data_IF_125900745458
#
_entry.id   IF_125900745458
#
_cell.length_a   1.000
_cell.length_b   1.000
_cell.length_c   1.000
_cell.angle_alpha   90.00
_cell.angle_beta   90.00
_cell.angle_gamma   90.00
#
_symmetry.space_group_name_H-M   'P 1'
#
loop_
_entity.id
_entity.type
_entity.pdbx_description
1 polymer ?
#
# COMPACT_ATOMS: atom_id res chain seq x y z
N UNK A 1 -0.22 25.09 26.57
CA UNK A 1 -1.72 24.07 26.44
C UNK A 1 -2.93 24.90 25.16
N UNK A 2 -2.71 24.35 24.46
CA UNK A 2 -4.09 24.16 23.06
C UNK A 2 -5.37 23.74 23.52
N UNK A 3 -6.39 24.20 23.08
CA UNK A 3 -7.61 23.52 23.67
C UNK A 3 -7.74 23.18 22.75
N UNK A 4 -8.31 21.75 22.33
CA UNK A 4 -8.67 21.36 21.00
C UNK A 4 -10.12 21.37 21.24
N UNK A 5 -11.19 22.22 20.96
CA UNK A 5 -12.14 22.27 20.29
C UNK A 5 -13.03 22.44 19.50
N UNK A 6 -13.23 21.44 18.61
CA UNK A 6 -13.66 21.56 17.26
C UNK A 6 -14.27 20.17 16.77
N UNK A 7 -15.13 19.54 16.21
CA UNK A 7 -15.47 18.31 15.11
C UNK A 7 -13.81 17.25 14.62
N UNK A 8 -13.51 16.71 14.77
CA UNK A 8 -12.09 16.31 14.15
C UNK A 8 -10.72 17.02 14.71
N UNK A 9 -10.96 18.05 15.63
CA UNK A 9 -9.43 18.98 16.25
C UNK A 9 -8.97 19.86 14.94
N UNK A 10 -9.19 21.00 14.85
CA UNK A 10 -9.21 21.77 13.95
C UNK A 10 -7.49 22.35 14.29
N UNK A 11 -6.68 21.87 14.44
CA UNK A 11 -5.49 22.20 14.65
C UNK A 11 -4.96 23.10 13.14
N UNK A 12 -4.90 24.92 13.15
CA UNK A 12 -4.61 24.99 12.17
C UNK A 12 -3.38 24.93 11.77
N UNK A 13 -3.09 24.06 10.75
CA UNK A 13 -1.51 23.37 9.61
C UNK A 13 -1.53 24.58 9.08
N UNK A 14 -0.22 24.96 9.12
CA UNK A 14 0.35 26.37 8.32
C UNK A 14 1.48 25.79 8.37
N UNK A 15 2.06 25.62 6.76
CA UNK A 15 3.86 25.31 6.05
C UNK A 15 3.81 24.79 4.73
N UNK A 16 4.55 24.03 4.60
CA UNK A 16 4.30 23.07 3.29
C UNK A 16 4.25 21.23 3.69
N UNK A 17 3.79 20.92 2.86
CA UNK A 17 3.96 19.36 2.89
C UNK A 17 4.54 18.60 1.54
N UNK A 18 5.76 18.36 1.12
CA UNK A 18 6.31 17.80 0.35
C UNK A 18 5.97 16.05 0.20
N UNK A 19 5.46 16.30 -1.26
CA UNK A 19 4.94 14.83 -1.55
C UNK A 19 5.84 14.18 -2.95
N UNK A 20 6.21 13.26 -3.03
CA UNK A 20 7.45 12.77 -3.60
C UNK A 20 6.82 11.52 -4.33
N UNK A 21 6.99 11.06 -5.63
CA UNK A 21 6.58 9.52 -5.48
C UNK A 21 7.32 9.40 -7.04
N UNK A 22 8.22 8.06 -6.76
CA UNK A 22 9.72 7.81 -7.66
C UNK A 22 9.31 8.21 -9.11
N UNK A 23 8.37 7.54 -9.44
CA UNK A 23 8.43 7.16 -10.81
C UNK A 23 7.95 8.51 -11.45
N UNK A 24 6.96 9.25 -11.36
CA UNK A 24 6.63 10.04 -12.04
C UNK A 24 7.39 11.59 -11.31
N UNK A 25 7.97 11.33 -10.25
CA UNK A 25 8.35 12.46 -9.59
C UNK A 25 10.23 12.37 -9.77
N UNK A 26 10.53 11.55 -10.64
CA UNK A 26 12.26 11.79 -11.83
C UNK A 26 13.11 10.69 -10.88
N UNK A 27 12.54 9.87 -10.42
CA UNK A 27 13.45 9.08 -9.42
C UNK A 27 14.24 7.72 -10.49
N UNK A 28 13.27 7.48 -11.79
CA UNK A 28 13.70 7.08 -12.88
C UNK A 28 15.19 7.57 -13.89
N UNK A 29 15.04 8.66 -13.72
CA UNK A 29 16.30 9.40 -14.28
C UNK A 29 16.08 9.56 -15.81
N UNK A 30 14.53 9.21 -16.27
CA UNK A 30 14.51 9.26 -18.15
C UNK A 30 14.13 7.83 -18.77
N UNK A 31 14.66 6.96 -17.39
CA UNK A 31 14.29 5.82 -17.84
C UNK A 31 12.55 5.16 -18.05
N UNK A 32 12.22 4.07 -18.60
CA UNK A 32 11.29 3.58 -18.33
C UNK A 32 10.96 2.44 -17.61
N UNK A 33 9.90 2.79 -16.71
CA UNK A 33 9.11 1.95 -15.54
C UNK A 33 8.02 1.33 -16.62
N UNK A 34 7.67 0.09 -15.60
CA UNK A 34 7.09 -0.71 -15.96
C UNK A 34 5.02 -0.04 -16.01
N UNK A 35 4.41 0.03 -17.00
CA UNK A 35 3.35 0.08 -17.14
C UNK A 35 2.35 0.96 -15.86
N UNK A 36 1.88 -0.39 -15.22
CA UNK A 36 1.44 0.27 -14.03
C UNK A 36 1.61 0.58 -12.66
N UNK A 37 3.21 0.82 -12.74
CA UNK A 37 3.97 1.42 -11.79
C UNK A 37 3.66 3.27 -11.86
N UNK A 38 3.82 3.62 -13.10
CA UNK A 38 3.87 4.88 -13.57
C UNK A 38 2.32 5.18 -13.19
N UNK A 39 1.66 4.61 -13.84
CA UNK A 39 -0.07 4.74 -13.20
C UNK A 39 -0.38 5.50 -11.67
N UNK A 40 -0.10 4.23 -11.32
CA UNK A 40 -0.54 3.89 -9.94
C UNK A 40 0.47 5.07 -9.03
N UNK A 41 1.74 4.92 -9.29
CA UNK A 41 2.53 6.15 -8.90
C UNK A 41 2.23 7.38 -9.31
N UNK A 42 1.22 7.70 -10.39
CA UNK A 42 0.92 8.80 -10.78
C UNK A 42 -0.29 9.38 -9.95
N UNK A 43 -1.49 8.32 -9.42
CA UNK A 43 -2.48 8.48 -8.89
C UNK A 43 -2.17 8.28 -7.48
N UNK A 44 -1.70 7.70 -6.85
CA UNK A 44 -1.31 8.13 -5.26
C UNK A 44 -0.55 9.42 -5.24
N UNK A 45 0.40 10.08 -6.11
CA UNK A 45 1.02 11.53 -5.95
C UNK A 45 -0.32 12.60 -6.15
N UNK A 46 -0.73 12.29 -7.11
CA UNK A 46 -2.06 13.08 -7.13
C UNK A 46 -2.98 13.01 -6.76
N UNK A 47 -3.32 12.08 -5.42
CA UNK A 47 -4.26 11.80 -4.47
C UNK A 47 -3.95 12.66 -2.96
N UNK A 48 -2.71 11.87 -2.67
CA UNK A 48 -1.79 12.53 -1.61
C UNK A 48 -1.78 14.42 -1.69
N UNK A 49 -1.03 14.88 -2.66
CA UNK A 49 -0.98 16.55 -2.76
C UNK A 49 -2.20 16.99 -2.72
N UNK A 50 -3.85 16.38 -3.10
CA UNK A 50 -4.79 16.90 -2.91
C UNK A 50 -5.44 17.08 -1.95
N UNK A 51 -4.92 16.10 -1.17
CA UNK A 51 -5.71 15.39 0.34
C UNK A 51 -5.18 16.44 1.42
N UNK A 52 -3.18 17.02 0.92
CA UNK A 52 -2.57 17.26 1.68
C UNK A 52 -3.02 19.56 1.96
N UNK A 53 -3.10 19.35 0.34
CA UNK A 53 -3.53 20.76 -0.37
C UNK A 53 -5.12 20.88 0.69
N UNK A 54 -6.14 20.05 1.04
CA UNK A 54 -7.34 20.13 1.66
C UNK A 54 -7.19 20.17 3.05
N UNK A 55 -5.88 20.33 3.82
CA UNK A 55 -5.72 19.71 5.09
C UNK A 55 -6.19 21.60 5.73
N UNK A 56 -6.03 22.78 5.13
CA UNK A 56 -6.03 23.76 5.47
C UNK A 56 -5.69 24.88 4.83
N UNK A 57 -6.23 26.00 4.45
CA UNK A 57 -5.75 27.30 3.66
C UNK A 57 -4.52 28.08 3.75
N UNK A 58 -4.00 27.62 5.16
CA UNK A 58 -2.34 27.74 5.21
C UNK A 58 -1.69 26.67 5.05
N UNK A 59 -1.49 25.62 4.29
CA UNK A 59 -1.08 24.44 3.82
C UNK A 59 -1.08 24.66 2.17
N UNK A 60 0.21 24.97 1.77
CA UNK A 60 0.99 24.15 0.70
C UNK A 60 1.56 23.15 0.47
N UNK A 61 1.40 22.61 -1.16
CA UNK A 61 2.27 21.30 -1.20
C UNK A 61 2.61 21.49 -2.32
N UNK A 62 3.58 20.66 -2.51
CA UNK A 62 4.91 20.55 -3.29
C UNK A 62 5.24 19.56 -3.82
N UNK A 63 4.85 19.15 -5.10
CA UNK A 63 4.97 17.90 -5.80
C UNK A 63 6.25 17.49 -6.15
N UNK A 64 6.99 16.62 -6.28
CA UNK A 64 7.76 16.54 -7.58
C UNK A 64 7.63 15.46 -8.59
N UNK A 65 8.07 16.41 -10.10
CA UNK A 65 8.02 15.98 -11.25
C UNK A 65 9.08 15.67 -12.38
N UNK A 66 8.92 14.58 -12.87
CA UNK A 66 9.86 14.37 -13.83
C UNK A 66 10.12 15.42 -14.82
N UNK A 67 11.27 16.63 -14.86
CA UNK A 67 11.17 17.15 -16.11
C UNK A 67 11.11 16.75 -17.97
N UNK A 68 11.59 15.38 -17.68
CA UNK A 68 11.79 14.37 -19.10
C UNK A 68 10.66 14.23 -19.67
N UNK A 69 9.56 13.92 -18.82
CA UNK A 69 8.34 13.47 -19.12
C UNK A 69 7.08 14.42 -19.48
N UNK A 70 6.55 14.73 -20.94
CA UNK A 70 5.60 15.19 -21.33
C UNK A 70 4.32 15.30 -20.55
N UNK A 71 2.61 15.77 -19.72
CA UNK A 71 1.95 14.97 -19.11
C UNK A 71 1.01 16.98 -18.88
N UNK A 72 -0.11 16.71 -18.60
CA UNK A 72 -0.88 17.54 -18.16
C UNK A 72 -0.08 18.18 -16.63
N UNK A 73 0.32 19.33 -16.49
CA UNK A 73 0.53 20.35 -15.20
C UNK A 73 -0.32 20.62 -14.10
N UNK A 74 -0.34 21.01 -13.06
CA UNK A 74 -1.47 21.43 -12.33
C UNK A 74 -1.94 23.07 -12.48
N UNK A 75 -0.66 23.38 -13.17
CA UNK A 75 -1.13 24.94 -13.43
C UNK A 75 -1.37 24.97 -15.12
N UNK A 76 -1.43 24.40 -15.39
CA UNK A 76 -2.73 24.86 -16.88
C UNK A 76 -2.32 24.81 -18.20
N UNK A 77 -2.25 23.02 -18.58
CA UNK A 77 -2.36 23.21 -19.90
C UNK A 77 -3.09 22.00 -20.74
N UNK A 78 -3.99 21.38 -19.90
CA UNK A 78 -5.22 20.06 -20.25
C UNK A 78 -6.09 20.20 -18.89
N UNK A 79 -7.08 20.29 -19.03
CA UNK A 79 -8.60 20.79 -18.69
C UNK A 79 -8.62 18.76 -18.72
N UNK A 80 -8.16 17.75 -18.14
CA UNK A 80 -8.24 16.45 -17.52
C UNK A 80 -9.54 16.73 -16.53
N UNK A 81 -10.37 15.48 -16.57
CA UNK A 81 -11.30 15.21 -15.79
C UNK A 81 -11.08 15.76 -14.22
N UNK A 82 -10.09 15.67 -13.76
CA UNK A 82 -9.43 16.06 -12.77
C UNK A 82 -9.71 16.99 -12.09
N UNK A 83 -9.77 18.64 -13.48
CA UNK A 83 -9.54 19.81 -13.06
C UNK A 83 -11.26 20.67 -12.66
N UNK A 84 -12.31 19.33 -13.18
CA UNK A 84 -13.44 19.85 -12.68
C UNK A 84 -13.62 19.57 -11.06
N UNK A 85 -13.20 18.71 -10.24
CA UNK A 85 -13.00 18.64 -9.05
C UNK A 85 -12.88 19.01 -7.56
N UNK A 86 -11.65 19.75 -8.03
CA UNK A 86 -10.93 20.75 -7.28
C UNK A 86 -11.90 22.34 -7.10
N UNK A 87 -12.20 22.83 -5.84
CA UNK A 87 -11.61 24.06 -5.73
C UNK A 87 -10.57 25.09 -6.36
N UNK A 88 -11.21 26.08 -6.94
CA UNK A 88 -9.27 26.80 -7.90
C UNK A 88 -8.88 27.48 -6.49
N UNK A 89 -9.05 27.59 -5.17
CA UNK A 89 -8.18 27.87 -4.19
C UNK A 89 -7.91 27.24 -3.63
N UNK A 90 -7.64 25.40 -3.83
CA UNK A 90 -6.94 24.44 -3.35
C UNK A 90 -6.15 24.02 -4.37
N UNK A 91 -6.42 24.30 -5.46
CA UNK A 91 -5.17 24.72 -6.48
C UNK A 91 -3.95 24.91 -6.41
N UNK A 92 -4.31 26.47 -6.71
CA UNK A 92 -3.21 27.53 -6.07
C UNK A 92 -2.16 27.43 -4.86
N UNK A 93 -2.68 26.08 -4.30
CA UNK A 93 -1.60 26.28 -3.31
C UNK A 93 -1.13 24.79 -3.19
N UNK A 94 -1.03 24.30 -4.47
CA UNK A 94 0.04 23.14 -5.26
C UNK A 94 0.97 23.51 -6.26
N UNK A 95 1.91 23.22 -5.62
CA UNK A 95 3.25 23.53 -6.83
C UNK A 95 3.94 22.09 -7.20
N UNK A 96 4.28 22.24 -8.74
CA UNK A 96 5.38 21.11 -9.34
C UNK A 96 7.00 21.33 -9.17
N UNK A 97 7.74 21.20 -8.51
CA UNK A 97 9.46 21.11 -8.46
C UNK A 97 9.80 19.88 -9.82
N UNK A 98 10.10 20.84 -10.61
CA UNK A 98 10.94 19.74 -11.70
C UNK A 98 12.04 19.16 -11.61
N UNK A 99 12.50 17.84 -11.74
CA UNK A 99 13.43 16.60 -11.46
C UNK A 99 13.80 16.59 -12.28
N UNK A 100 15.26 15.96 -12.73
CA UNK A 100 15.96 15.53 -13.57
C UNK A 100 15.77 16.44 -15.29
N UNK A 101 16.54 16.02 -15.65
CA UNK A 101 16.70 16.71 -17.04
C UNK A 101 17.02 17.80 -17.17
N UNK A 102 17.07 18.69 -17.93
CA UNK A 102 18.20 20.31 -17.02
C UNK A 102 17.66 20.63 -15.96
N UNK A 103 16.77 19.76 -15.24
CA UNK A 103 16.33 20.53 -13.77
C UNK A 103 17.68 19.82 -12.35
N UNK A 104 17.03 20.01 -11.51
CA UNK A 104 17.93 19.58 -10.27
C UNK A 104 17.89 18.23 -10.47
N UNK A 105 18.79 17.67 -9.66
CA UNK A 105 18.74 15.77 -9.25
C UNK A 105 17.81 15.72 -8.16
N UNK A 106 17.27 14.41 -7.97
CA UNK A 106 16.12 13.93 -7.27
C UNK A 106 16.52 14.05 -6.08
N UNK A 107 17.75 13.39 -5.61
CA UNK A 107 18.22 14.07 -3.51
C UNK A 107 18.16 15.38 -3.76
N UNK A 108 19.25 16.63 -4.58
CA UNK A 108 19.19 17.45 -4.35
C UNK A 108 18.01 18.19 -3.98
N UNK A 109 16.72 18.22 -4.68
CA UNK A 109 15.45 18.86 -4.58
C UNK A 109 14.93 18.30 -3.47
N UNK A 110 15.07 16.55 -3.00
CA UNK A 110 14.39 15.96 -1.47
C UNK A 110 15.54 16.55 -0.24
N UNK A 111 16.39 16.61 -0.25
CA UNK A 111 17.25 17.57 1.25
C UNK A 111 16.96 18.97 1.14
N UNK A 112 16.77 19.58 -0.13
CA UNK A 112 16.67 20.73 0.04
C UNK A 112 14.87 21.36 0.27
N UNK A 113 14.13 20.70 -0.05
CA UNK A 113 12.94 21.39 0.63
C UNK A 113 12.73 20.60 1.84
N UNK A 114 13.06 19.47 1.99
CA UNK A 114 13.49 18.58 3.25
C UNK A 114 14.00 20.03 4.30
N UNK A 115 14.80 20.73 4.19
CA UNK A 115 15.88 21.36 5.34
C UNK A 115 15.26 22.75 5.14
N UNK A 116 14.35 23.33 4.13
CA UNK A 116 13.80 24.40 4.49
C UNK A 116 12.42 24.82 5.40
N UNK A 117 12.79 25.50 6.84
CA UNK A 117 11.65 26.09 7.94
C UNK A 117 10.58 26.24 7.85
N UNK A 118 9.84 26.36 6.71
CA UNK A 118 8.76 26.31 6.49
C UNK A 118 7.94 24.66 5.83
N UNK A 119 8.61 23.61 5.67
CA UNK A 119 8.44 22.69 5.44
C UNK A 119 8.04 21.76 6.80
N UNK A 120 6.97 21.53 6.50
CA UNK A 120 5.71 20.59 7.64
C UNK A 120 5.94 19.66 7.74
N UNK A 121 6.22 18.53 6.46
CA UNK A 121 6.74 17.58 6.07
C UNK A 121 6.55 16.61 5.12
N UNK A 122 7.64 15.61 4.83
CA UNK A 122 7.67 14.94 3.42
C UNK A 122 6.82 13.56 3.55
N UNK A 123 6.25 13.63 2.22
CA UNK A 123 6.13 12.35 1.94
C UNK A 123 6.68 11.50 1.01
N UNK A 124 7.05 10.41 0.81
CA UNK A 124 7.35 9.54 -0.32
C UNK A 124 7.00 8.34 -0.45
N UNK A 125 6.67 7.99 -1.88
CA UNK A 125 5.93 7.09 -2.24
C UNK A 125 6.96 6.26 -3.54
N UNK A 126 7.22 5.04 -3.01
CA UNK A 126 8.39 4.56 -3.65
C UNK A 126 8.26 3.30 -3.13
N UNK A 127 8.61 2.01 -4.52
CA UNK A 127 8.59 1.23 -4.31
C UNK A 127 10.14 0.21 -3.50
N UNK A 128 9.55 -0.44 -2.50
CA UNK A 128 10.82 -0.62 -1.30
C UNK A 128 11.70 -1.65 -1.99
N UNK A 129 11.49 -2.45 -3.71
CA UNK A 129 12.58 -3.31 -4.50
C UNK A 129 14.12 -2.09 -4.58
N UNK A 130 14.87 -3.11 -4.41
CA UNK A 130 16.54 -2.41 -4.34
C UNK A 130 16.84 -1.30 -3.67
N UNK A 131 15.63 -1.37 -2.14
CA UNK A 131 16.11 -0.31 -0.96
C UNK A 131 16.09 1.17 -1.76
N UNK A 132 15.03 1.44 -3.05
CA UNK A 132 14.48 2.49 -3.66
C UNK A 132 13.84 3.05 -2.46
N UNK A 133 12.92 3.22 -1.67
CA UNK A 133 11.99 3.55 -0.91
C UNK A 133 13.33 4.00 0.21
N UNK A 134 13.76 3.40 1.08
CA UNK A 134 14.71 3.28 1.73
C UNK A 134 15.79 4.22 1.67
N UNK A 135 16.42 4.47 0.57
CA UNK A 135 17.39 5.48 0.33
C UNK A 135 16.76 6.73 0.02
N UNK A 136 16.16 7.11 -0.10
CA UNK A 136 15.22 8.08 -0.80
C UNK A 136 14.87 8.96 1.06
N UNK A 137 14.16 7.81 2.03
CA UNK A 137 13.82 8.45 3.15
C UNK A 137 15.26 8.90 4.23
N UNK A 138 16.44 8.18 3.53
CA UNK A 138 17.81 8.19 4.21
C UNK A 138 18.16 9.70 3.77
N UNK A 139 17.62 10.13 2.60
CA UNK A 139 18.25 11.62 2.65
C UNK A 139 17.06 12.67 2.98
N UNK A 140 16.21 12.38 3.47
CA UNK A 140 15.04 13.57 3.80
C UNK A 140 15.68 13.49 5.61
N UNK A 141 15.98 11.88 5.96
CA UNK A 141 16.25 11.87 7.53
C UNK A 141 17.58 12.62 7.40
N UNK A 142 18.59 12.51 6.79
CA UNK A 142 19.75 13.58 7.15
C UNK A 142 19.98 14.76 7.25
N UNK A 143 19.00 15.40 6.75
CA UNK A 143 19.11 16.61 6.92
C UNK A 143 17.91 17.02 7.58
N UNK A 144 16.63 16.16 7.87
CA UNK A 144 15.57 16.80 8.54
C UNK A 144 14.55 15.83 8.89
N UNK A 145 15.13 14.87 10.03
CA UNK A 145 14.47 13.78 10.43
C UNK A 145 13.54 13.75 11.21
N UNK A 146 12.64 14.63 11.70
CA UNK A 146 11.42 14.99 12.30
C UNK A 146 9.97 15.69 10.99
N UNK A 147 10.80 16.28 9.77
CA UNK A 147 10.05 15.84 8.72
C UNK A 147 9.65 14.97 7.81
N UNK A 148 9.92 13.69 8.04
CA UNK A 148 9.67 12.41 7.64
C UNK A 148 8.12 12.10 8.36
N UNK A 149 7.24 11.71 7.29
CA UNK A 149 5.83 11.86 7.88
C UNK A 149 5.35 10.20 7.59
N UNK A 150 6.25 8.71 7.22
CA UNK A 150 6.01 7.50 7.07
C UNK A 150 6.58 6.73 8.12
N UNK A 151 6.86 5.65 7.42
CA UNK A 151 7.32 4.35 8.48
C UNK A 151 9.04 4.43 8.49
N UNK A 152 9.57 4.13 9.66
CA UNK A 152 11.52 4.47 10.15
C UNK A 152 12.19 3.14 8.64
N UNK A 153 13.19 3.52 8.77
CA UNK A 153 14.14 2.89 7.37
C UNK A 153 14.52 1.48 7.70
N UNK A 154 14.12 1.65 8.95
CA UNK A 154 14.79 0.07 9.97
C UNK A 154 13.13 -0.42 9.19
N UNK A 155 12.17 -0.03 9.48
CA UNK A 155 10.57 -0.85 9.47
C UNK A 155 10.60 -1.04 8.05
N UNK A 156 10.83 -0.39 6.94
CA UNK A 156 11.07 0.28 5.47
C UNK A 156 11.88 -1.44 4.80
N UNK A 157 13.09 -1.63 5.74
CA UNK A 157 13.72 -2.86 5.32
C UNK A 157 13.60 -3.89 5.66
N UNK A 158 12.91 -4.04 7.20
CA UNK A 158 12.56 -5.25 7.43
C UNK A 158 10.86 -5.74 7.12
N UNK A 159 10.12 -4.69 6.47
CA UNK A 159 9.08 -5.19 5.36
C UNK A 159 9.14 -5.58 4.07
N UNK A 160 10.54 -5.16 3.67
CA UNK A 160 10.81 -5.35 2.40
C UNK A 160 11.28 -6.78 2.21
N UNK A 161 12.11 -6.78 3.16
CA UNK A 161 12.46 -8.53 3.17
C UNK A 161 11.15 -9.27 3.33
N UNK A 162 10.38 -10.09 2.42
CA UNK A 162 9.30 -10.93 2.30
C UNK A 162 9.54 -12.07 3.58
N UNK A 163 10.84 -12.72 2.98
CA UNK A 163 10.74 -13.85 3.90
C UNK A 163 11.53 -13.76 5.47
N UNK A 164 12.05 -12.56 5.50
CA UNK A 164 12.48 -12.06 7.25
C UNK A 164 10.92 -11.56 7.81
N UNK A 165 10.30 -10.55 7.26
CA UNK A 165 8.97 -10.38 8.30
C UNK A 165 8.22 -12.21 8.26
N UNK A 166 8.26 -12.53 6.81
CA UNK A 166 7.35 -13.99 7.17
C UNK A 166 7.42 -14.78 8.78
N UNK A 167 9.21 -14.92 8.35
CA UNK A 167 9.54 -15.90 10.09
C UNK A 167 9.24 -15.10 11.31
N UNK A 168 9.43 -13.62 11.31
CA UNK A 168 9.42 -12.77 12.26
C UNK A 168 7.64 -12.68 12.69
N UNK A 169 6.97 -12.92 11.41
CA UNK A 169 5.24 -13.14 11.94
C UNK A 169 5.34 -14.38 13.04
N UNK A 170 5.85 -15.89 11.96
CA UNK A 170 5.71 -16.99 12.92
C UNK A 170 6.34 -17.28 13.89
N UNK A 171 7.43 -16.27 14.12
CA UNK A 171 7.75 -16.31 15.70
C UNK A 171 6.91 -15.66 16.78
N UNK A 172 5.99 -14.86 16.24
CA UNK A 172 4.74 -13.99 16.98
C UNK A 172 3.84 -15.04 17.16
N UNK A 173 3.41 -16.16 16.38
CA UNK A 173 2.34 -16.64 16.31
C UNK A 173 1.10 -16.33 15.02
N UNK A 174 2.19 -14.98 13.94
CA UNK A 174 0.87 -14.62 13.25
C UNK A 174 1.11 -15.53 12.09
N UNK A 175 -0.43 -15.77 11.38
CA UNK A 175 -0.24 -16.54 10.47
C UNK A 175 0.04 -15.77 9.32
N UNK A 176 0.72 -16.47 8.35
CA UNK A 176 1.40 -16.45 6.99
C UNK A 176 1.90 -17.20 6.47
N UNK A 177 1.54 -17.59 5.08
CA UNK A 177 1.89 -18.90 4.08
C UNK A 177 3.61 -18.72 4.42
N UNK A 178 3.51 -20.53 4.21
CA UNK A 178 5.24 -20.92 4.62
C UNK A 178 6.19 -20.43 3.65
N UNK A 179 7.24 -20.04 2.99
CA UNK A 179 8.41 -19.99 2.05
C UNK A 179 9.44 -19.89 2.07
N UNK A 180 9.90 -20.08 1.00
CA UNK A 180 11.31 -20.69 0.80
C UNK A 180 11.71 -19.67 -0.09
N UNK A 181 13.35 -19.34 -0.40
CA UNK A 181 14.23 -18.89 -1.54
C UNK A 181 14.53 -19.72 -2.40
N UNK A 182 14.57 -18.97 -3.52
CA UNK A 182 15.11 -19.57 -4.72
C UNK A 182 15.98 -18.44 -5.33
N UNK A 183 16.81 -18.62 -5.58
CA UNK A 183 18.61 -17.33 -6.33
C UNK A 183 18.15 -17.34 -7.86
N UNK A 184 17.85 -15.77 -8.07
CA UNK A 184 18.46 -15.36 -9.49
C UNK A 184 18.74 -16.58 -10.17
N UNK A 185 18.24 -16.81 -11.50
CA UNK A 185 18.80 -17.46 -12.45
C UNK A 185 18.95 -19.24 -12.41
N UNK A 186 18.22 -19.44 -10.86
CA UNK A 186 18.04 -21.15 -10.62
C UNK A 186 17.49 -21.31 -11.32
N UNK A 187 17.25 -22.52 -11.97
CA UNK A 187 16.08 -23.25 -12.48
C UNK A 187 15.21 -24.09 -11.25
N UNK A 188 14.08 -23.43 -11.60
CA UNK A 188 12.67 -24.24 -10.35
C UNK A 188 12.56 -25.49 -10.56
N UNK A 189 12.70 -26.47 -11.57
CA UNK A 189 12.59 -27.36 -11.50
C UNK A 189 13.81 -28.07 -11.32
N UNK A 190 14.76 -27.66 -11.19
CA UNK A 190 16.27 -28.57 -10.44
C UNK A 190 15.84 -27.87 -8.56
N UNK A 191 15.36 -26.83 -8.47
CA UNK A 191 15.59 -26.39 -7.18
C UNK A 191 14.57 -27.23 -6.55
N UNK A 192 13.26 -27.18 -7.06
CA UNK A 192 12.28 -28.45 -6.36
C UNK A 192 12.55 -29.51 -6.62
N UNK A 193 13.23 -30.36 -7.27
CA UNK A 193 13.77 -31.72 -7.10
C UNK A 193 14.65 -31.82 -6.14
N UNK A 194 16.10 -30.95 -6.17
CA UNK A 194 16.41 -30.88 -4.95
C UNK A 194 16.20 -30.79 -3.89
N UNK A 195 15.49 -29.98 -2.95
CA UNK A 195 14.92 -29.42 -2.07
C UNK A 195 13.85 -30.71 -1.55
N UNK A 196 12.95 -31.21 -2.44
CA UNK A 196 12.31 -32.45 -2.12
C UNK A 196 13.25 -33.84 -2.09
N UNK A 197 14.50 -34.11 -2.69
CA UNK A 197 15.79 -34.83 -2.20
C UNK A 197 15.69 -34.72 -0.77
N UNK A 198 15.96 -33.36 -0.15
CA UNK A 198 16.38 -33.38 1.03
C UNK A 198 15.42 -33.40 2.04
N UNK A 199 14.03 -33.83 2.01
CA UNK A 199 12.97 -33.96 2.60
C UNK A 199 12.58 -33.04 3.28
N UNK A 200 13.34 -31.97 2.75
CA UNK A 200 13.11 -30.33 3.12
C UNK A 200 11.48 -29.82 3.25
N UNK A 201 11.13 -29.85 1.99
CA UNK A 201 9.88 -29.31 1.78
C UNK A 201 8.28 -29.91 2.13
N UNK A 202 7.79 -29.24 2.65
CA UNK A 202 6.15 -29.44 2.37
C UNK A 202 5.68 -29.05 1.64
N UNK A 203 6.00 -28.24 0.23
CA UNK A 203 5.81 -27.87 -0.51
C UNK A 203 4.38 -28.43 -1.80
N UNK A 204 3.38 -27.74 -1.39
CA UNK A 204 1.95 -28.42 -2.56
C UNK A 204 1.72 -27.52 -3.67
N UNK A 205 1.68 -28.15 -4.57
CA UNK A 205 1.39 -27.09 -5.74
C UNK A 205 -0.15 -27.08 -5.23
N UNK A 206 -1.00 -26.20 -5.93
CA UNK A 206 -0.24 -25.11 -6.64
C UNK A 206 0.82 -24.14 -5.99
N UNK A 207 1.93 -23.38 -6.43
CA UNK A 207 3.20 -23.24 -5.81
C UNK A 207 2.64 -21.63 -6.03
N UNK A 208 3.15 -20.33 -5.98
CA UNK A 208 3.39 -18.93 -6.03
C UNK A 208 5.06 -18.28 -6.13
N UNK A 209 5.66 -17.78 -7.22
CA UNK A 209 6.88 -17.09 -6.98
C UNK A 209 6.80 -15.95 -6.95
N UNK A 210 7.29 -15.17 -6.41
CA UNK A 210 7.12 -13.46 -6.49
C UNK A 210 8.89 -13.36 -6.09
N UNK A 211 9.22 -11.94 -6.30
CA UNK A 211 10.12 -11.59 -5.94
C UNK A 211 10.48 -10.98 -4.70
N UNK A 212 11.51 -10.69 -3.97
CA UNK A 212 11.50 -11.37 -2.37
C UNK A 212 10.92 -9.70 -1.68
N UNK A 213 11.37 -8.59 -2.64
CA UNK A 213 11.08 -7.42 -2.18
C UNK A 213 10.63 -6.45 -3.62
N UNK A 214 9.62 -7.41 -4.10
CA UNK A 214 8.57 -6.64 -4.93
C UNK A 214 7.75 -5.71 -5.04
N UNK A 215 7.12 -5.32 -5.86
CA UNK A 215 6.07 -4.70 -5.52
C UNK A 215 5.16 -4.90 -6.46
N UNK A 216 3.18 -4.73 -6.27
CA UNK A 216 2.29 -4.80 -7.29
C UNK A 216 2.11 -5.82 -8.19
N UNK A 217 2.16 -6.80 -7.24
CA UNK A 217 2.13 -8.17 -8.23
C UNK A 217 3.43 -8.15 -9.53
N UNK A 218 4.00 -7.12 -9.42
CA UNK A 218 5.69 -7.28 -10.24
C UNK A 218 6.11 -8.94 -10.56
N UNK A 219 6.73 -9.13 -11.36
CA UNK A 219 7.09 -10.72 -11.45
C UNK A 219 6.54 -12.29 -10.88
N UNK A 220 4.96 -12.16 -10.28
CA UNK A 220 4.68 -12.81 -9.48
C UNK A 220 3.99 -14.10 -10.33
N UNK A 221 3.87 -14.99 -10.17
CA UNK A 221 3.43 -16.09 -11.15
C UNK A 221 3.34 -17.31 -10.24
N UNK A 222 2.18 -17.76 -10.33
CA UNK A 222 1.82 -19.36 -10.29
C UNK A 222 1.74 -20.01 -11.38
N UNK A 223 2.33 -21.49 -10.68
CA UNK A 223 2.19 -23.15 -11.09
C UNK A 223 1.31 -23.68 -10.61
N UNK A 224 0.44 -23.83 -11.49
CA UNK A 224 -0.92 -25.21 -11.15
C UNK A 224 -0.20 -26.76 -10.32
N UNK A 225 0.89 -26.87 -11.52
CA UNK A 225 1.27 -28.50 -11.20
C UNK A 225 3.13 -28.07 -11.51
N UNK A 226 4.02 -29.26 -10.88
CA UNK A 226 5.00 -28.81 -11.83
C UNK A 226 5.62 -29.15 -13.04
N UNK A 227 4.77 -29.79 -14.15
CA UNK A 227 4.78 -29.75 -15.18
C UNK A 227 4.69 -28.49 -16.18
N UNK A 228 3.50 -27.44 -15.25
CA UNK A 228 3.48 -26.12 -15.59
C UNK A 228 4.61 -25.26 -15.95
N UNK A 229 5.40 -25.58 -14.79
CA UNK A 229 6.67 -24.65 -15.16
C UNK A 229 7.72 -24.86 -16.75
N UNK A 230 7.72 -24.15 -17.32
CA UNK A 230 8.23 -24.16 -18.54
C UNK A 230 9.58 -24.79 -18.20
N UNK A 231 10.52 -25.46 -18.96
CA UNK A 231 11.75 -25.65 -18.95
C UNK A 231 12.88 -24.69 -19.45
N UNK A 232 14.04 -24.55 -18.27
CA UNK A 232 14.55 -23.56 -18.04
C UNK A 232 14.14 -22.60 -17.08
N UNK A 233 12.65 -22.60 -16.91
CA UNK A 233 12.08 -21.47 -16.39
C UNK A 233 13.22 -21.01 -15.11
N UNK A 234 13.71 -19.27 -14.68
CA UNK A 234 14.29 -19.22 -13.63
C UNK A 234 13.52 -18.39 -13.25
N UNK A 235 13.65 -17.68 -12.06
CA UNK A 235 13.35 -16.38 -12.00
C UNK A 235 14.76 -15.05 -11.91
N UNK A 236 14.02 -13.96 -12.65
CA UNK A 236 15.05 -13.28 -13.04
C UNK A 236 15.76 -12.47 -11.83
N UNK A 237 15.46 -12.88 -10.31
CA UNK A 237 15.55 -12.14 -9.44
C UNK A 237 15.65 -13.31 -8.06
N UNK A 238 16.28 -13.45 -6.86
CA UNK A 238 16.00 -13.88 -5.97
C UNK A 238 14.52 -13.89 -5.09
N UNK A 239 13.87 -14.86 -5.52
CA UNK A 239 12.37 -15.07 -5.61
C UNK A 239 12.07 -15.95 -3.95
N UNK A 240 10.88 -15.83 -3.70
CA UNK A 240 10.50 -16.45 -2.83
C UNK A 240 8.78 -17.04 -3.38
N UNK A 241 9.27 -18.52 -2.87
CA UNK A 241 8.11 -19.48 -3.16
C UNK A 241 7.66 -19.93 -2.15
N UNK A 242 6.04 -19.86 -2.69
CA UNK A 242 4.98 -20.07 -1.43
C UNK A 242 4.31 -21.20 -1.92
N UNK A 243 3.68 -22.05 -1.14
CA UNK A 243 2.23 -22.73 -1.69
C UNK A 243 0.96 -21.64 -2.00
N UNK A 244 0.15 -21.90 -2.70
CA UNK A 244 -0.60 -20.86 -3.06
C UNK A 244 -1.60 -21.93 -2.12
N UNK A 245 -2.13 -20.11 -1.44
CA UNK A 245 -3.62 -19.67 -0.44
C UNK A 245 -4.49 -19.91 -1.25
N UNK A 246 -5.29 -20.39 -1.24
CA UNK A 246 -6.76 -20.01 -1.76
C UNK A 246 -7.66 -19.25 -0.40
N UNK A 247 -8.21 -17.79 -0.74
CA UNK A 247 -9.06 -17.02 -0.27
C UNK A 247 -8.93 -15.36 -0.58
N UNK A 248 -9.66 -14.78 -0.27
CA UNK A 248 -9.91 -13.55 -0.62
C UNK A 248 -8.72 -12.26 -0.27
N UNK A 249 -8.25 -12.04 -1.51
CA UNK A 249 -7.57 -10.41 -1.60
C UNK A 249 -8.15 -9.91 -0.86
N UNK A 250 -7.29 -9.00 0.40
CA UNK A 250 -7.67 -7.81 0.38
C UNK A 250 -6.63 -7.25 1.35
N UNK A 251 -6.88 -6.01 1.89
CA UNK A 251 -5.82 -5.50 2.62
C UNK A 251 -6.49 -3.99 3.24
N UNK A 252 -5.70 -3.78 4.13
CA UNK A 252 -6.17 -2.81 5.46
C UNK A 252 -5.35 -1.25 4.96
N UNK A 253 -5.89 -0.36 5.44
CA UNK A 253 -5.18 1.12 5.11
C UNK A 253 -4.90 1.40 6.62
N UNK A 254 -3.72 1.34 7.16
CA UNK A 254 -3.40 2.13 8.80
C UNK A 254 -2.65 2.93 8.71
N UNK A 255 -2.84 3.74 9.89
CA UNK A 255 -2.16 5.01 9.99
C UNK A 255 -1.64 5.22 11.55
N UNK A 256 0.01 5.21 11.52
CA UNK A 256 0.25 4.98 12.56
C UNK A 256 1.05 5.76 13.63
N UNK A 257 1.29 6.27 14.57
CA UNK A 257 1.73 6.90 15.17
C UNK A 257 3.35 6.43 15.42
N UNK A 258 4.22 7.16 16.15
CA UNK A 258 5.22 7.11 16.70
C UNK A 258 5.32 6.10 18.04
N UNK A 259 5.06 6.08 18.99
CA UNK A 259 4.57 5.40 20.04
C UNK A 259 3.33 5.05 20.58
N UNK A 260 2.09 5.43 20.11
CA UNK A 260 0.89 4.78 20.63
C UNK A 260 0.09 3.81 19.97
N UNK A 261 0.77 3.03 18.66
CA UNK A 261 0.45 1.81 17.87
C UNK A 261 -0.21 2.54 16.78
N UNK A 262 -1.14 1.73 15.89
CA UNK A 262 -1.69 1.92 14.55
C UNK A 262 -3.46 2.22 14.54
N UNK A 263 -4.04 2.77 13.98
CA UNK A 263 -5.08 2.80 13.56
C UNK A 263 -5.50 2.12 12.55
N UNK A 264 -6.34 1.22 12.06
CA UNK A 264 -7.40 1.00 10.98
C UNK A 264 -8.02 1.56 10.33
N UNK A 265 -7.86 2.46 9.27
CA UNK A 265 -8.72 3.74 8.72
C UNK A 265 -9.71 2.66 8.02
N UNK A 266 -9.80 1.63 7.57
CA UNK A 266 -10.38 0.72 6.44
C UNK A 266 -9.53 -0.36 6.00
N UNK A 267 -10.54 -0.92 4.99
CA UNK A 267 -10.74 -1.95 4.38
C UNK A 267 -10.84 -2.15 3.21
N UNK A 268 -10.06 -3.00 2.11
CA UNK A 268 -10.55 -3.20 0.67
C UNK A 268 -9.82 -4.67 0.31
N UNK A 269 -11.24 -4.77 -0.64
CA UNK A 269 -10.91 -6.27 -1.07
C UNK A 269 -9.87 -6.08 -2.27
N UNK A 270 -8.88 -6.33 -2.63
CA UNK A 270 -8.30 -6.26 -4.15
C UNK A 270 -8.66 -7.61 -4.86
N UNK A 271 -8.73 -6.98 -6.40
CA UNK A 271 -9.27 -7.84 -7.50
C UNK A 271 -7.66 -8.55 -8.27
N UNK A 272 -7.41 -9.32 -7.51
CA UNK A 272 -6.19 -10.00 -8.18
C UNK A 272 -6.69 -10.78 -9.68
N UNK A 273 -6.49 -10.87 -10.72
CA UNK A 273 -6.37 -11.56 -11.91
C UNK A 273 -5.31 -12.81 -11.99
N UNK A 274 -5.68 -13.53 -12.80
CA UNK A 274 -4.45 -14.40 -12.84
C UNK A 274 -4.91 -14.93 -14.67
N UNK A 275 -3.67 -14.66 -15.28
CA UNK A 275 -3.55 -15.06 -16.63
C UNK A 275 -3.40 -16.33 -17.16
N UNK A 276 -3.29 -16.40 -18.60
CA UNK A 276 -2.91 -18.17 -19.04
C UNK A 276 -2.06 -18.56 -19.09
N UNK A 277 -0.93 -17.95 -18.70
CA UNK A 277 0.51 -18.01 -18.48
C UNK A 277 0.98 -18.19 -16.40
N UNK A 278 0.18 -18.00 -15.58
CA UNK A 278 -0.02 -17.87 -14.21
C UNK A 278 0.59 -16.47 -13.73
N UNK A 279 0.71 -15.53 -14.68
CA UNK A 279 0.90 -14.41 -13.62
C UNK A 279 -0.37 -13.71 -13.22
N UNK A 280 0.16 -12.91 -12.16
CA UNK A 280 -0.50 -12.15 -11.08
C UNK A 280 -0.85 -10.87 -11.43
N UNK A 281 -2.06 -10.02 -11.86
CA UNK A 281 -2.27 -8.89 -12.23
C UNK A 281 -3.32 -8.19 -11.01
N UNK A 282 -2.63 -7.16 -10.74
CA UNK A 282 -3.08 -5.97 -9.72
C UNK A 282 -4.72 -5.42 -10.61
N UNK A 283 -5.74 -5.53 -10.12
CA UNK A 283 -6.68 -4.63 -10.92
C UNK A 283 -7.30 -3.79 -10.14
N UNK A 284 -6.75 -3.26 -8.96
CA UNK A 284 -7.60 -2.57 -8.36
C UNK A 284 -8.18 -3.00 -7.41
N UNK A 285 -9.09 -2.34 -6.95
CA UNK A 285 -10.06 -3.49 -5.65
C UNK A 285 -11.50 -2.43 -5.36
N UNK A 286 -11.99 -2.46 -4.30
CA UNK A 286 -12.83 -2.15 -3.74
C UNK A 286 -12.88 -1.44 -2.13
N UNK A 287 -13.54 0.00 -2.10
CA UNK A 287 -13.31 0.34 -0.08
C UNK A 287 -14.53 1.25 0.21
N UNK A 288 -15.20 0.91 1.46
CA UNK A 288 -14.36 0.04 2.10
C UNK A 288 -15.63 -1.26 1.97
N UNK A 289 -14.62 -2.52 2.32
CA UNK A 289 -14.59 -3.85 2.42
C UNK A 289 -15.74 -4.44 3.64
N UNK A 290 -16.71 -4.77 3.62
CA UNK A 290 -17.51 -4.75 5.00
C UNK A 290 -17.89 -6.66 4.95
N UNK A 291 -17.35 -7.49 4.19
CA UNK A 291 -17.58 -8.91 4.70
C UNK A 291 -16.67 -8.97 5.31
N UNK A 292 -16.47 -8.61 6.44
CA UNK A 292 -15.67 -9.39 8.06
C UNK A 292 -16.33 -10.23 8.82
N UNK A 293 -15.37 -11.26 9.05
CA UNK A 293 -15.58 -11.58 10.15
C UNK A 293 -15.90 -11.32 11.71
N UNK A 294 -16.83 -11.63 12.60
CA UNK A 294 -17.44 -11.15 13.76
C UNK A 294 -16.29 -11.64 14.52
N UNK A 295 -15.89 -10.26 15.30
CA UNK A 295 -14.69 -10.70 16.57
C UNK A 295 -13.70 -10.58 16.57
N UNK A 296 -12.97 -10.70 15.62
CA UNK A 296 -11.39 -10.17 15.50
C UNK A 296 -10.92 -9.31 13.83
N UNK A 297 -10.84 -8.13 14.07
CA UNK A 297 -9.96 -7.85 13.02
C UNK A 297 -9.00 -6.42 13.27
N UNK A 298 -8.76 -5.65 14.26
CA UNK A 298 -8.66 -4.85 14.99
C UNK A 298 -7.03 -5.72 15.76
N UNK A 299 -7.69 -6.56 16.77
CA UNK A 299 -6.57 -7.48 17.23
C UNK A 299 -5.29 -8.14 16.33
N UNK A 300 -5.77 -8.49 15.04
CA UNK A 300 -4.87 -9.59 14.07
C UNK A 300 -4.51 -8.58 12.92
N UNK A 301 -4.88 -7.29 13.03
CA UNK A 301 -3.99 -6.35 12.22
C UNK A 301 -2.64 -5.68 13.69
N UNK A 302 -3.32 -5.54 14.50
CA UNK A 302 -2.00 -5.51 16.12
C UNK A 302 -1.65 -6.43 15.98
N UNK A 303 -1.42 -7.01 16.12
CA UNK A 303 -0.64 -8.60 16.20
C UNK A 303 0.24 -8.38 14.92
N UNK A 304 -0.38 -8.32 13.87
CA UNK A 304 0.70 -8.36 12.44
C UNK A 304 1.79 -7.38 12.53
N UNK A 305 1.05 -6.02 12.89
CA UNK A 305 1.82 -4.68 12.51
C UNK A 305 2.84 -4.23 14.00
N UNK A 306 2.32 -4.60 15.25
CA UNK A 306 3.27 -4.61 16.53
C UNK A 306 4.86 -5.23 16.39
N UNK A 307 4.42 -6.19 15.69
CA UNK A 307 5.89 -6.87 15.62
C UNK A 307 6.86 -6.46 14.76
N UNK A 308 6.81 -5.26 13.97
CA UNK A 308 7.75 -4.32 13.53
C UNK A 308 7.81 -2.59 14.31
N UNK A 309 9.09 -2.52 14.84
CA UNK A 309 8.73 -1.44 15.69
C UNK A 309 9.53 -0.31 14.25
N UNK A 310 8.65 0.90 14.76
CA UNK A 310 8.62 1.84 14.11
C UNK A 310 7.94 2.12 12.38
N UNK A 311 6.77 1.18 12.51
CA UNK A 311 5.55 1.77 11.64
C UNK A 311 4.54 2.88 12.07
N UNK A 312 5.27 4.36 11.38
CA UNK A 312 3.88 5.00 11.74
C UNK A 312 3.66 6.34 10.35
N UNK A 313 3.08 6.90 10.27
CA UNK A 313 2.28 6.92 8.76
C UNK A 313 1.37 6.42 8.53
N UNK A 314 1.14 6.32 6.99
CA UNK A 314 0.49 5.97 6.02
C UNK A 314 1.09 4.55 5.86
N UNK A 315 0.42 3.02 6.15
CA UNK A 315 0.89 2.02 5.48
C UNK A 315 -0.13 1.08 5.43
N UNK A 316 -0.07 -0.28 3.93
CA UNK A 316 -0.60 -0.95 3.76
C UNK A 316 -0.57 -2.07 4.39
N UNK A 317 -1.37 -2.92 4.62
CA UNK A 317 -1.36 -4.23 5.14
C UNK A 317 -1.83 -5.25 3.95
N UNK A 318 -1.30 -6.47 3.78
CA UNK A 318 -2.09 -7.44 2.72
C UNK A 318 -2.37 -8.50 3.10
N UNK A 319 -3.50 -8.98 2.72
CA UNK A 319 -3.92 -10.65 3.48
C UNK A 319 -4.55 -11.11 2.52
N UNK A 320 -4.43 -12.41 2.64
CA UNK A 320 -5.93 -13.46 2.35
C UNK A 320 -6.77 -13.90 3.33
N UNK A 321 -8.13 -13.68 2.88
CA UNK A 321 -9.17 -13.78 4.02
C UNK A 321 -9.92 -15.16 3.58
N UNK A 322 -10.05 -15.97 4.15
CA UNK A 322 -10.17 -17.09 4.26
C UNK A 322 -11.91 -17.00 5.29
N UNK A 323 -12.82 -17.34 4.35
CA UNK A 323 -14.03 -17.42 4.57
C UNK A 323 -14.79 -18.85 5.19
N UNK A 324 -14.40 -19.09 6.78
CA UNK A 324 -14.70 -20.52 6.89
C UNK A 324 -15.85 -20.57 7.12
N UNK A 325 -16.47 -21.73 6.18
CA UNK A 325 -18.15 -22.18 5.80
C UNK A 325 -17.88 -23.00 7.33
N UNK A 326 -18.78 -22.78 7.90
CA UNK A 326 -18.87 -24.07 8.71
C UNK A 326 -19.12 -25.92 8.45
N UNK A 327 -17.97 -26.26 8.84
CA UNK A 327 -17.63 -27.78 8.52
C UNK A 327 -16.43 -27.51 7.55
N UNK A 328 -15.73 -26.51 7.31
CA UNK A 328 -14.60 -26.82 6.38
C UNK A 328 -13.24 -26.61 6.93
N UNK A 329 -13.04 -27.49 7.20
CA UNK A 329 -11.83 -28.59 8.19
C UNK A 329 -10.32 -27.70 7.16
N UNK A 330 -10.43 -26.25 6.87
CA UNK A 330 -9.16 -25.84 7.62
C UNK A 330 -8.04 -26.45 8.13
N UNK A 331 -7.39 -27.60 7.10
CA UNK A 331 -6.15 -28.23 8.03
C UNK A 331 -4.86 -26.99 8.03
N UNK A 332 -5.66 -26.33 9.24
CA UNK A 332 -4.21 -25.51 9.97
C UNK A 332 -2.92 -25.86 10.78
N UNK A 333 -2.47 -26.14 10.17
CA UNK A 333 -1.09 -26.99 10.76
C UNK A 333 -0.27 -25.99 11.88
N UNK A 334 -0.19 -24.74 12.22
CA UNK A 334 0.00 -23.91 12.91
C UNK A 334 -0.99 -23.77 14.09
N UNK A 335 -0.72 -23.38 15.21
CA UNK A 335 -1.80 -22.74 16.51
C UNK A 335 -1.71 -21.26 16.36
N UNK A 336 -2.54 -21.37 15.75
CA UNK A 336 -3.15 -19.59 15.10
C UNK A 336 -4.45 -19.19 16.20
N UNK A 337 -4.00 -18.05 16.89
CA UNK A 337 -4.66 -17.90 17.98
C UNK A 337 -5.93 -17.86 17.47
N UNK A 338 -6.75 -18.10 18.15
CA UNK A 338 -8.50 -17.77 18.08
C UNK A 338 -8.99 -16.95 16.95
N UNK A 339 -8.37 -15.90 17.25
CA UNK A 339 -8.37 -14.10 17.31
C UNK A 339 -8.03 -13.68 15.59
N UNK A 340 -6.98 -14.76 15.17
CA UNK A 340 -6.75 -14.77 13.55
C UNK A 340 -6.73 -16.04 12.92
N UNK A 341 -8.35 -16.66 13.25
CA UNK A 341 -8.77 -17.78 12.41
C UNK A 341 -9.58 -16.96 10.64
N UNK A 342 -8.90 -17.61 10.17
CA UNK A 342 -9.11 -17.64 8.75
C UNK A 342 -8.27 -16.03 7.81
N UNK A 343 -7.37 -15.83 8.69
CA UNK A 343 -6.22 -14.68 7.90
C UNK A 343 -5.11 -15.12 7.37
N UNK A 344 -4.64 -14.85 6.81
CA UNK A 344 -2.95 -15.29 6.09
C UNK A 344 -2.48 -13.70 5.57
N UNK A 345 -1.74 -13.24 6.14
CA UNK A 345 -0.84 -12.02 6.34
C UNK A 345 0.06 -12.42 5.21
N UNK A 346 0.39 -11.29 4.14
CA UNK A 346 1.06 -11.83 2.93
C UNK A 346 2.08 -10.80 2.89
N UNK A 347 1.91 -9.63 3.34
CA UNK A 347 3.13 -8.11 3.65
C UNK A 347 2.59 -7.06 4.16
N UNK A 348 3.33 -6.60 4.17
CA UNK A 348 3.15 -5.00 4.64
C UNK A 348 3.82 -3.86 4.07
N UNK A 349 3.15 -3.12 3.49
CA UNK A 349 3.73 -1.92 2.34
C UNK A 349 4.06 -0.99 3.35
N UNK A 350 5.11 -0.61 3.72
CA UNK A 350 5.51 0.95 4.94
C UNK A 350 5.03 2.07 4.11
N UNK A 351 4.51 2.33 3.45
CA UNK A 351 3.80 3.26 2.55
C UNK A 351 2.42 3.41 2.01
N UNK A 352 1.99 4.91 1.56
CA UNK A 352 0.77 4.56 0.75
C UNK A 352 0.82 3.54 -0.22
N UNK A 353 -0.70 2.77 -0.34
CA UNK A 353 -0.73 1.82 -1.42
C UNK A 353 -1.93 2.38 -2.20
N UNK A 354 -1.90 2.02 -3.33
CA UNK A 354 -3.01 2.66 -4.57
C UNK A 354 -4.62 2.64 -3.77
N UNK A 355 -4.93 1.57 -2.69
CA UNK A 355 -5.77 2.34 -1.79
C UNK A 355 -6.48 3.60 -1.31
N UNK A 356 -5.42 4.33 -1.02
CA UNK A 356 -5.30 5.19 -0.81
C UNK A 356 -5.96 6.65 -1.39
N UNK A 357 -5.90 5.99 -2.34
CA UNK A 357 -6.56 7.35 -4.00
C UNK A 357 -8.34 6.98 -3.82
N UNK A 358 -8.89 5.65 -3.46
CA UNK A 358 -9.92 4.96 -2.98
C UNK A 358 -10.62 5.72 -1.68
N UNK A 359 -9.84 5.31 -1.17
CA UNK A 359 -10.36 6.25 0.68
C UNK A 359 -10.15 8.38 -0.02
N UNK A 360 -9.39 8.82 -0.21
CA UNK A 360 -9.11 9.96 -0.70
C UNK A 360 -10.66 10.49 -1.67
N UNK A 361 -11.11 9.62 -2.49
CA UNK A 361 -12.24 10.25 -3.66
C UNK A 361 -13.59 9.94 -2.19
N UNK A 362 -13.54 8.75 -1.61
CA UNK A 362 -14.12 8.86 -0.91
C UNK A 362 -14.41 10.09 0.10
N UNK A 363 -13.68 10.36 0.63
CA UNK A 363 -13.98 11.87 1.88
C UNK A 363 -13.93 12.88 0.41
N UNK A 364 -14.16 12.67 -0.44
CA UNK A 364 -14.02 14.31 -1.75
C UNK A 364 -15.36 13.63 -1.43
N UNK A 365 -16.12 13.03 -1.69
CA UNK A 365 -17.74 13.12 -2.78
C UNK A 365 -18.72 12.87 -1.79
N UNK A 366 -19.04 12.03 -0.52
CA UNK A 366 -19.20 12.00 0.73
C UNK A 366 -19.57 13.29 1.79
N UNK A 367 -19.16 14.20 1.83
CA UNK A 367 -18.89 15.16 2.61
C UNK A 367 -20.00 15.31 3.53
N UNK A 368 -20.14 14.64 4.86
CA UNK A 368 -20.78 14.47 5.96
C UNK A 368 -19.96 14.85 7.03
N UNK A 369 -20.96 15.37 8.40
CA UNK A 369 -20.51 15.65 9.40
C UNK A 369 -19.61 14.76 10.28
N UNK A 370 -19.39 13.03 9.58
CA UNK A 370 -18.76 12.62 9.81
C UNK A 370 -16.78 12.45 9.01
N UNK A 371 -17.16 12.51 7.97
CA UNK A 371 -15.47 12.77 7.28
C UNK A 371 -15.34 13.64 5.76
N UNK A 372 -14.62 14.37 5.58
CA UNK A 372 -14.14 15.43 4.55
C UNK A 372 -13.15 15.61 4.04
N UNK A 373 -12.70 15.93 2.76
CA UNK A 373 -11.49 16.14 2.17
C UNK A 373 -9.93 16.81 3.32
N UNK A 374 -8.61 16.49 3.27
CA UNK A 374 -8.15 16.36 4.22
C UNK A 374 -8.10 16.08 5.55
N UNK A 375 -9.21 15.49 6.04
CA UNK A 375 -9.29 14.59 7.29
C UNK A 375 -8.13 13.60 7.47
N UNK A 376 -7.65 13.17 6.61
CA UNK A 376 -6.68 11.72 6.09
C UNK A 376 -5.45 12.88 6.50
N UNK A 377 -5.12 14.08 6.05
CA UNK A 377 -4.15 15.04 6.44
C UNK A 377 -3.71 15.14 7.32
N UNK A 378 -4.96 15.95 7.68
CA UNK A 378 -4.89 16.39 9.66
C UNK A 378 -4.83 15.51 10.02
N UNK A 379 -5.44 13.63 9.98
CA UNK A 379 -4.94 12.54 10.82
C UNK A 379 -3.62 12.33 10.81
N UNK A 380 -2.94 12.51 9.68
CA UNK A 380 -1.84 11.84 9.41
C UNK A 380 -0.64 12.97 10.03
N UNK A 381 -0.36 13.92 10.09
CA UNK A 381 -0.06 14.88 10.73
C UNK A 381 -0.02 14.89 12.07
N UNK A 382 -1.15 15.03 12.80
CA UNK A 382 -1.59 15.02 13.93
C UNK A 382 -1.02 13.85 14.68
N UNK A 383 -1.08 12.33 13.46
CA UNK A 383 -0.27 10.69 14.13
C UNK A 383 0.95 10.99 14.30
N UNK A 384 2.14 11.32 13.33
CA UNK A 384 3.06 11.51 13.54
C UNK A 384 3.67 12.73 13.91
N UNK A 385 3.25 13.83 13.85
CA UNK A 385 4.20 14.81 14.37
C UNK A 385 3.39 15.38 15.71
N UNK A 386 2.48 14.95 16.18
CA UNK A 386 2.23 15.11 17.54
C UNK A 386 2.12 13.73 18.27
N UNK A 387 2.08 13.00 17.64
CA UNK A 387 1.75 11.58 18.27
C UNK A 387 0.33 11.11 18.82
N UNK A 388 -0.94 11.92 17.85
CA UNK A 388 -2.09 11.95 18.22
C UNK A 388 -3.00 10.99 17.44
N UNK A 389 -3.10 9.96 17.82
CA UNK A 389 -4.49 8.61 17.45
C UNK A 389 -5.80 9.53 17.28
N UNK A 390 -6.02 10.37 17.91
CA UNK A 390 -7.72 10.39 17.73
C UNK A 390 -8.24 10.65 17.01
N UNK A 391 -7.55 11.59 15.70
CA UNK A 391 -8.13 11.86 14.34
C UNK A 391 -8.39 10.73 13.71
N UNK A 392 -7.18 9.97 13.61
CA UNK A 392 -7.56 8.82 13.01
C UNK A 392 -8.55 7.89 13.23
N UNK A 393 -8.70 7.84 14.68
CA UNK A 393 -9.74 6.79 15.45
C UNK A 393 -11.20 7.38 15.12
N UNK A 394 -11.25 8.65 15.07
CA UNK A 394 -12.65 9.52 14.65
C UNK A 394 -12.67 9.20 12.74
N UNK A 395 -11.43 9.79 11.97
CA UNK A 395 -11.50 9.12 10.76
C UNK A 395 -12.32 7.71 10.66
N UNK A 396 -11.33 6.59 11.14
CA UNK A 396 -12.08 5.21 11.17
C UNK A 396 -13.85 4.89 11.59
N UNK A 397 -13.84 5.71 12.54
CA UNK A 397 -15.39 5.44 12.88
C UNK A 397 -16.25 6.04 11.84
N UNK A 398 -15.98 7.39 11.43
CA UNK A 398 -16.73 8.03 9.93
C UNK A 398 -16.51 7.00 8.67
N UNK A 399 -15.50 6.44 8.59
CA UNK A 399 -15.30 5.59 7.52
C UNK A 399 -16.54 3.68 7.71
N UNK A 400 -16.45 3.48 8.82
CA UNK A 400 -17.48 2.72 9.36
C UNK A 400 -18.90 2.71 9.27
N UNK A 401 -19.18 4.15 9.22
CA UNK A 401 -20.37 4.57 8.62
C UNK A 401 -21.40 4.81 7.35
N UNK A 402 -19.96 4.71 6.17
CA UNK A 402 -20.31 4.66 5.04
C UNK A 402 -21.27 3.50 4.25
N UNK A 403 -22.17 3.48 4.04
CA UNK A 403 -23.09 2.41 3.68
C UNK A 403 -21.90 1.29 2.12
N UNK A 404 -22.20 0.56 2.08
CA UNK A 404 -21.69 -0.56 0.92
C UNK A 404 -21.94 0.24 -0.53
N UNK A 405 -23.57 0.96 -0.43
CA UNK A 405 -23.71 1.65 -1.41
C UNK A 405 -22.89 2.69 -2.39
N UNK A 406 -22.09 3.22 -1.09
CA UNK A 406 -21.00 4.06 -1.63
C UNK A 406 -20.12 3.70 -1.58
N UNK A 407 -19.26 2.47 -1.21
CA UNK A 407 -17.80 2.00 -1.83
C UNK A 407 -17.41 2.13 -3.29
N UNK A 408 -16.19 2.31 -2.97
CA UNK A 408 -15.71 3.20 -4.25
C UNK A 408 -14.86 1.85 -5.02
N UNK A 409 -15.46 1.43 -6.16
CA UNK A 409 -14.87 0.53 -7.15
C UNK A 409 -13.82 1.16 -7.87
N UNK A 410 -12.24 0.71 -7.88
CA UNK A 410 -11.22 1.29 -8.52
C UNK A 410 -10.88 0.42 -9.24
N UNK A 411 -9.84 0.71 -10.34
CA UNK A 411 -9.12 -0.16 -11.22
C UNK A 411 -7.47 0.27 -10.54
N UNK A 412 -6.81 -0.37 -11.37
CA UNK A 412 -5.35 -0.48 -11.15
C UNK A 412 -4.84 0.92 -10.55
N UNK A 413 -5.21 1.91 -11.93
CA UNK A 413 -5.15 3.61 -11.92
C UNK A 413 -5.69 4.52 -10.66
N UNK A 414 -6.43 4.01 -10.05
CA UNK A 414 -6.79 4.26 -8.86
C UNK A 414 -8.10 5.08 -9.77
N UNK A 415 -8.62 4.87 -10.60
CA UNK A 415 -9.78 5.12 -11.35
C UNK A 415 -11.31 4.62 -11.33
N UNK A 416 -11.93 4.81 -10.60
CA UNK A 416 -13.29 4.89 -10.43
C UNK A 416 -13.98 3.44 -11.50
N UNK A 417 -14.33 2.80 -11.56
CA UNK A 417 -14.89 1.63 -12.38
C UNK A 417 -16.57 1.49 -11.90
N UNK A 418 -17.46 1.24 -12.87
CA UNK A 418 -18.56 1.34 -12.40
C UNK A 418 -19.05 -0.06 -11.82
N UNK A 419 -19.59 -0.08 -10.84
CA UNK A 419 -19.98 -1.34 -9.58
C UNK A 419 -20.29 -2.87 -10.65
N UNK A 420 -19.25 -3.56 -10.75
CA UNK A 420 -19.96 -4.89 -11.43
C UNK A 420 -20.98 -5.32 -10.86
N UNK A 421 -22.52 -4.86 -11.63
CA UNK A 421 -23.46 -5.29 -10.45
C UNK A 421 -23.18 -6.69 -10.40
N UNK A 422 -24.37 -7.54 -9.34
CA UNK A 422 -24.38 -8.36 -9.10
C UNK A 422 -24.71 -9.76 -9.85
N UNK A 423 -23.72 -9.93 -11.24
CA UNK A 423 -23.88 -10.44 -12.25
C UNK A 423 -22.72 -11.22 -12.35
N UNK A 424 -21.80 -11.37 -11.26
CA UNK A 424 -20.43 -11.81 -11.10
C UNK A 424 -20.17 -12.32 -10.03
N UNK A 425 -20.87 -13.04 -9.33
CA UNK A 425 -20.59 -14.30 -8.29
C UNK A 425 -19.40 -15.40 -9.44
N UNK A 426 -18.24 -15.39 -8.99
CA UNK A 426 -17.50 -17.03 -9.88
C UNK A 426 -18.37 -17.92 -8.76
N UNK A 427 -19.60 -18.01 -9.32
CA UNK A 427 -20.36 -19.38 -9.28
C UNK A 427 -19.59 -20.37 -10.41
N UNK A 428 -17.97 -20.47 -10.08
CA UNK A 428 -17.32 -22.28 -10.31
C UNK A 428 -17.10 -22.41 -9.02
N UNK A 429 -18.10 -22.97 -8.18
CA UNK A 429 -18.07 -24.10 -7.10
C UNK A 429 -16.99 -25.05 -7.95
N UNK A 430 -15.65 -25.29 -7.93
CA UNK A 430 -14.60 -26.29 -8.77
C UNK A 430 -14.79 -27.11 -7.72
N UNK A 431 -15.93 -28.33 -8.33
CA UNK A 431 -15.79 -29.64 -8.21
C UNK A 431 -14.36 -30.11 -8.45
N UNK A 432 -13.54 -30.76 -7.58
CA UNK A 432 -12.87 -31.70 -8.20
C UNK A 432 -13.75 -32.87 -8.57
N UNK A 433 -12.61 -33.01 -10.25
CA UNK A 433 -13.15 -34.09 -11.10
C UNK A 433 -12.37 -35.51 -10.53
N UNK A 434 -12.86 -36.28 -10.02
CA UNK A 434 -12.76 -37.74 -9.55
C UNK A 434 -11.87 -38.51 -9.89
#
# INVERSE_FOLDING_TARGET
MMTISGALGDTEWSGIVVVHEFVTGGGLKGEEAPESWRIEGEAMRRALAREFAAVGPMVRVVTTRDATKRGPRFSGETEGWWDRLLPTATRQRMLECPVGGDGPDERAVLEDWAARPETLGVVIVAPETDGILAERVEWVNRVAPWRWLGASVSAMRQCGDKLAMAARWRSQGVATPPGWVIEAGRSLREWLETTRARGSLALRFPIVVKPLDGAGCWLTRRFATPEAIPEGWAPERCSLVQPWWEGIPASALVLGTRTRGATVLTWGRQRIDLDDQGRLGYRGGVLPWRCRPEGSTEAAIQAATTVVDGLYGLFGVDFLYAELTEGATITMTTKARDDQRGWQWIEINPRPTTSCVALIDLLSRFPGPAARAGDLGRAWLAAVLHDNPAPARRLRDALAGVPPTQAIHFNAAGQEEESEGPANRPTRSWRPRS
#
